data_IF_033230590613
#
_entry.id   IF_033230590613
#
_cell.length_a   1.000
_cell.length_b   1.000
_cell.length_c   1.000
_cell.angle_alpha   90.00
_cell.angle_beta   90.00
_cell.angle_gamma   90.00
#
_symmetry.space_group_name_H-M   'P 1'
#
loop_
_entity.id
_entity.type
_entity.pdbx_description
1 polymer ?
#
# COMPACT_ATOMS: atom_id res chain seq x y z
N UNK A 1 17.81 -14.75 -21.70
CA UNK A 1 18.32 -14.25 -20.00
C UNK A 1 16.57 -13.80 -19.49
N UNK A 2 16.60 -14.11 -18.64
CA UNK A 2 15.46 -13.95 -17.59
C UNK A 2 15.41 -12.22 -17.05
N UNK A 3 14.89 -11.48 -17.81
CA UNK A 3 14.70 -9.78 -17.47
C UNK A 3 14.17 -9.28 -16.05
N UNK A 4 14.34 -9.22 -15.02
CA UNK A 4 13.80 -8.77 -13.76
C UNK A 4 12.90 -7.89 -13.72
N UNK A 5 11.67 -7.89 -13.22
CA UNK A 5 10.59 -6.96 -13.24
C UNK A 5 11.10 -6.26 -12.22
N UNK A 6 11.01 -5.08 -12.49
CA UNK A 6 11.33 -4.74 -10.59
C UNK A 6 10.45 -4.51 -9.65
N UNK A 7 10.98 -5.49 -8.66
CA UNK A 7 10.80 -5.28 -7.24
C UNK A 7 11.67 -4.10 -6.97
N UNK A 8 10.59 -3.17 -6.43
CA UNK A 8 11.83 -1.97 -5.77
C UNK A 8 13.18 -2.76 -4.63
N UNK A 9 14.08 -2.62 -5.51
CA UNK A 9 15.70 -3.06 -4.47
C UNK A 9 15.57 -1.66 -4.89
N UNK A 10 16.11 -1.30 -3.39
CA UNK A 10 16.83 0.32 -3.48
C UNK A 10 18.17 0.02 -4.39
N UNK A 11 17.92 1.09 -5.31
CA UNK A 11 19.21 1.20 -6.57
C UNK A 11 20.13 1.98 -5.71
N UNK A 12 21.39 1.30 -5.12
CA UNK A 12 22.80 1.88 -5.12
C UNK A 12 22.42 0.78 -3.65
N UNK A 13 23.91 -0.15 -3.17
CA UNK A 13 24.39 -0.89 -2.71
C UNK A 13 24.87 0.03 -1.52
N UNK A 14 23.65 0.63 -0.09
CA UNK A 14 24.41 1.65 0.43
C UNK A 14 25.56 1.47 1.49
N UNK A 15 26.44 2.03 0.96
CA UNK A 15 28.23 1.70 1.48
C UNK A 15 28.10 1.58 3.13
N UNK A 16 27.59 0.62 3.87
CA UNK A 16 27.33 -0.21 5.42
C UNK A 16 27.64 0.84 5.96
N UNK A 17 26.21 1.64 5.66
CA UNK A 17 26.40 2.67 6.45
C UNK A 17 24.56 2.01 7.59
N UNK A 18 25.05 2.12 8.78
CA UNK A 18 23.95 1.41 9.57
C UNK A 18 23.06 1.83 9.91
N UNK A 19 22.12 1.69 8.80
CA UNK A 19 20.44 2.41 8.80
C UNK A 19 20.17 1.61 9.01
N UNK A 20 19.65 0.72 10.47
CA UNK A 20 18.49 0.10 10.30
C UNK A 20 17.02 0.67 9.99
N UNK A 21 16.77 -0.85 9.08
CA UNK A 21 15.33 0.39 8.45
C UNK A 21 14.33 0.79 10.01
N UNK A 22 13.71 1.73 9.24
CA UNK A 22 12.84 2.38 10.12
C UNK A 22 11.31 2.03 9.74
N UNK A 23 10.72 1.60 10.56
CA UNK A 23 9.01 0.97 10.68
C UNK A 23 8.77 2.62 10.69
N UNK A 24 7.60 2.76 10.39
CA UNK A 24 7.09 4.24 10.76
C UNK A 24 4.89 3.29 10.30
N UNK A 25 4.96 4.08 11.76
CA UNK A 25 3.38 3.77 11.96
C UNK A 25 2.15 5.36 11.93
N UNK A 26 1.30 5.20 10.97
CA UNK A 26 0.37 6.13 11.11
C UNK A 26 -0.78 5.67 11.73
N UNK A 27 -1.45 6.34 12.62
CA UNK A 27 -2.51 6.40 13.54
C UNK A 27 -3.38 6.88 13.46
N UNK A 28 -5.03 6.53 13.84
CA UNK A 28 -6.12 7.50 13.93
C UNK A 28 -6.29 7.58 14.95
N UNK A 29 -7.05 9.26 15.51
CA UNK A 29 -7.44 9.96 16.56
C UNK A 29 -6.06 10.17 17.54
N UNK A 30 -6.11 11.38 17.97
CA UNK A 30 -5.37 12.24 18.89
C UNK A 30 -3.88 11.76 18.88
N UNK A 31 -3.17 12.76 18.05
CA UNK A 31 -1.98 12.44 17.83
C UNK A 31 -1.55 11.68 16.72
N UNK A 32 -1.54 12.34 15.68
CA UNK A 32 -0.43 11.21 14.16
C UNK A 32 0.90 11.10 15.09
N UNK A 33 1.21 9.65 15.63
CA UNK A 33 2.50 9.73 16.06
C UNK A 33 3.14 8.71 15.06
N UNK A 34 4.56 8.79 14.47
CA UNK A 34 5.58 8.06 13.58
C UNK A 34 6.14 7.46 14.70
N UNK A 35 5.57 6.26 14.63
CA UNK A 35 6.53 5.48 15.57
C UNK A 35 8.30 4.70 14.91
N UNK A 36 9.31 5.69 15.29
CA UNK A 36 10.33 4.68 14.20
C UNK A 36 10.73 3.61 15.16
N UNK A 37 11.51 2.67 14.45
CA UNK A 37 11.87 1.55 14.89
C UNK A 37 13.66 1.61 14.88
N UNK A 38 14.30 1.33 16.38
CA UNK A 38 15.66 0.93 16.07
C UNK A 38 16.67 -0.51 15.68
N UNK A 39 15.92 -1.20 16.27
CA UNK A 39 16.46 -2.69 15.56
C UNK A 39 15.12 -3.98 15.99
N UNK A 40 14.94 -4.96 15.30
CA UNK A 40 14.52 -6.04 15.23
C UNK A 40 14.53 -6.54 16.51
N UNK A 41 15.25 -5.76 17.42
CA UNK A 41 15.76 -7.06 19.20
C UNK A 41 14.66 -6.24 20.18
N UNK A 42 13.84 -5.70 19.58
CA UNK A 42 12.74 -5.15 20.16
C UNK A 42 13.13 -3.65 21.30
N UNK A 43 14.16 -2.81 20.69
CA UNK A 43 14.65 -1.85 21.12
C UNK A 43 13.87 -0.63 20.37
N UNK A 44 12.62 0.01 21.04
CA UNK A 44 11.74 0.59 20.36
C UNK A 44 11.71 1.99 21.17
N UNK A 45 11.65 3.40 19.71
CA UNK A 45 11.57 4.82 20.49
C UNK A 45 10.53 5.36 19.82
N UNK A 46 9.08 5.18 20.54
CA UNK A 46 8.12 6.18 20.17
C UNK A 46 8.63 7.79 19.87
N UNK A 47 8.44 8.05 18.64
CA UNK A 47 8.96 9.57 18.48
C UNK A 47 8.11 10.49 17.74
N UNK A 48 7.32 11.41 18.37
CA UNK A 48 6.61 12.30 17.56
C UNK A 48 6.91 13.14 16.95
N UNK A 49 6.68 13.06 15.73
CA UNK A 49 7.67 14.30 14.94
C UNK A 49 6.35 15.58 14.39
N UNK A 50 5.14 14.31 14.41
CA UNK A 50 3.83 15.44 13.92
C UNK A 50 3.05 16.77 14.82
N UNK A 51 3.13 18.04 14.41
CA UNK A 51 3.10 19.21 15.47
C UNK A 51 1.42 19.04 15.50
N UNK A 52 0.39 18.02 14.72
CA UNK A 52 -0.73 18.70 14.48
C UNK A 52 -1.42 17.70 14.75
N UNK A 53 -2.34 17.41 15.78
CA UNK A 53 -3.07 16.33 15.99
C UNK A 53 -4.41 16.20 15.52
N UNK A 54 -4.86 17.10 14.78
CA UNK A 54 -6.40 17.36 14.38
C UNK A 54 -6.63 16.76 12.70
N UNK A 55 -5.61 16.05 12.32
CA UNK A 55 -5.46 16.21 10.59
C UNK A 55 -5.92 14.16 10.49
N UNK A 56 -6.29 13.97 9.56
CA UNK A 56 -6.62 12.66 9.56
C UNK A 56 -6.01 11.73 8.57
N UNK A 57 -5.08 10.99 9.07
CA UNK A 57 -4.27 10.19 7.95
C UNK A 57 -5.38 8.69 7.63
N UNK A 58 -5.07 8.66 6.10
CA UNK A 58 -5.77 8.06 5.69
C UNK A 58 -4.69 6.70 5.07
N UNK A 59 -3.60 7.26 4.32
CA UNK A 59 -2.53 6.57 3.42
C UNK A 59 -1.01 7.01 3.69
N UNK A 60 0.20 6.06 3.77
CA UNK A 60 1.41 6.50 3.27
C UNK A 60 1.62 6.00 2.39
N UNK A 61 2.94 6.29 1.56
CA UNK A 61 3.68 5.93 0.73
C UNK A 61 4.70 6.18 0.86
N UNK A 62 6.26 5.50 0.36
CA UNK A 62 7.19 6.06 0.66
C UNK A 62 8.11 6.00 -0.54
N UNK A 63 8.80 6.96 -1.13
CA UNK A 63 9.98 6.95 -2.34
C UNK A 63 11.08 8.24 -2.24
N UNK A 64 11.61 8.23 -2.94
CA UNK A 64 12.30 9.57 -3.15
C UNK A 64 11.66 10.27 -4.00
N UNK A 65 11.12 11.51 -3.65
CA UNK A 65 9.59 11.98 -4.91
C UNK A 65 10.16 13.70 -4.79
N UNK A 66 11.74 13.87 -4.39
CA UNK A 66 12.30 15.13 -4.44
C UNK A 66 13.43 14.70 -5.46
N UNK A 67 14.20 13.17 -6.35
CA UNK A 67 14.71 12.89 -6.83
C UNK A 67 16.35 13.35 -6.32
N UNK A 68 16.19 13.35 -4.85
CA UNK A 68 18.06 13.76 -4.44
C UNK A 68 18.32 12.35 -3.70
N UNK A 69 17.66 10.81 -4.26
CA UNK A 69 18.70 9.85 -3.95
C UNK A 69 17.89 9.40 -2.33
N UNK A 70 17.34 9.71 -1.60
CA UNK A 70 16.65 9.28 -0.24
C UNK A 70 15.13 9.67 -0.38
N UNK A 71 14.64 8.13 0.20
CA UNK A 71 13.27 8.19 0.48
C UNK A 71 12.41 9.46 1.09
N UNK A 72 11.44 10.19 0.80
CA UNK A 72 10.97 10.38 1.94
C UNK A 72 9.31 9.71 2.22
N UNK A 73 8.91 9.90 2.93
CA UNK A 73 7.30 10.01 3.66
C UNK A 73 6.27 10.47 3.04
N UNK A 74 5.23 10.20 2.08
CA UNK A 74 3.78 10.90 1.51
C UNK A 74 2.85 10.45 2.39
N UNK A 75 2.30 11.54 3.09
CA UNK A 75 1.38 11.21 3.98
C UNK A 75 -0.20 11.74 2.93
N UNK A 76 -1.34 11.01 2.63
CA UNK A 76 -2.54 11.21 2.22
C UNK A 76 -3.65 11.69 4.23
N UNK A 77 -4.11 12.82 3.99
CA UNK A 77 -4.94 13.03 4.67
C UNK A 77 -6.15 13.00 4.29
N UNK A 78 -7.25 13.38 4.83
CA UNK A 78 -8.82 13.31 4.66
C UNK A 78 -8.99 14.89 4.73
N UNK A 79 -9.79 15.74 4.09
CA UNK A 79 -9.71 16.94 4.64
C UNK A 79 -9.05 18.21 5.13
N UNK A 80 -8.09 17.58 4.93
CA UNK A 80 -6.22 18.57 5.93
C UNK A 80 -5.30 18.46 4.53
N UNK A 81 -4.20 18.96 4.98
CA UNK A 81 -3.08 19.08 4.17
C UNK A 81 -2.50 17.69 3.50
N UNK A 82 -2.07 17.43 3.05
CA UNK A 82 -1.39 16.12 2.61
C UNK A 82 -0.18 16.57 3.15
N UNK A 83 0.78 15.77 3.34
CA UNK A 83 1.91 15.73 4.00
C UNK A 83 3.65 15.30 3.38
N UNK A 84 4.81 16.01 2.95
CA UNK A 84 5.63 15.21 3.54
C UNK A 84 6.40 15.13 4.15
N UNK A 85 6.55 13.73 4.75
CA UNK A 85 8.25 13.72 5.71
C UNK A 85 9.74 13.47 5.45
N UNK A 86 10.52 14.68 5.47
CA UNK A 86 11.69 14.17 5.33
C UNK A 86 13.12 14.11 5.96
N UNK A 87 13.86 13.34 6.04
CA UNK A 87 14.90 13.40 6.89
C UNK A 87 16.12 14.94 6.79
N UNK A 88 16.17 15.61 8.37
CA UNK A 88 16.63 16.64 8.12
C UNK A 88 18.20 16.38 8.90
N UNK A 89 19.17 16.27 7.83
CA UNK A 89 20.69 15.59 8.30
C UNK A 89 21.16 17.01 10.25
N UNK A 90 20.29 18.23 9.78
CA UNK A 90 20.94 19.28 11.04
C UNK A 90 20.53 19.43 11.88
N UNK A 91 19.35 18.04 12.36
CA UNK A 91 18.40 18.22 13.23
C UNK A 91 18.81 16.70 13.51
N UNK A 92 19.20 15.57 12.60
CA UNK A 92 19.16 14.27 12.90
C UNK A 92 18.17 13.84 12.70
N UNK A 93 16.65 14.61 12.50
CA UNK A 93 15.63 13.68 12.49
C UNK A 93 14.44 14.18 11.28
N UNK A 94 13.34 12.86 11.39
CA UNK A 94 12.59 13.49 10.07
C UNK A 94 11.74 14.77 10.92
N UNK A 95 11.31 15.86 9.58
CA UNK A 95 10.93 16.73 9.58
C UNK A 95 9.37 16.74 9.20
N UNK A 96 8.29 16.60 9.32
CA UNK A 96 7.00 16.69 8.45
C UNK A 96 6.55 18.25 7.79
N UNK A 97 6.51 19.03 6.76
CA UNK A 97 5.92 19.31 6.35
C UNK A 97 4.49 19.44 5.29
N UNK A 98 3.37 20.53 5.28
CA UNK A 98 3.03 20.35 4.34
C UNK A 98 3.21 20.33 2.92
N UNK A 99 2.66 19.22 1.93
CA UNK A 99 3.26 19.03 0.76
C UNK A 99 2.50 20.25 -0.27
N UNK A 100 2.05 20.57 -0.26
CA UNK A 100 0.90 22.15 -0.87
C UNK A 100 0.77 22.61 0.21
N UNK A 101 1.18 23.86 0.54
CA UNK A 101 0.64 24.38 1.88
C UNK A 101 -0.57 25.24 1.49
N UNK A 102 -1.32 24.71 2.28
CA UNK A 102 -2.95 25.77 2.07
C UNK A 102 -3.78 24.83 1.78
N UNK A 103 -3.71 23.96 0.43
CA UNK A 103 -4.44 23.11 -0.22
C UNK A 103 -4.71 22.08 0.66
N UNK A 104 -6.60 21.38 0.88
CA UNK A 104 -6.89 20.66 1.79
C UNK A 104 -7.95 19.92 0.87
N UNK A 105 -7.83 18.47 0.42
CA UNK A 105 -8.09 17.54 -0.19
C UNK A 105 -8.81 16.07 0.43
N UNK A 106 -9.68 15.40 0.22
CA UNK A 106 -10.08 13.88 0.75
C UNK A 106 -9.80 13.04 0.46
N UNK A 107 -8.29 13.17 0.30
CA UNK A 107 -6.69 12.54 0.24
C UNK A 107 -7.81 10.93 0.81
N UNK A 108 -7.51 9.89 0.17
CA UNK A 108 -8.01 8.57 0.76
C UNK A 108 -6.72 7.49 0.29
N UNK A 109 -6.10 7.63 -0.81
CA UNK A 109 -5.05 6.73 -0.49
C UNK A 109 -4.39 7.58 -1.85
N UNK A 110 -3.09 7.19 -1.70
CA UNK A 110 -1.18 7.60 -2.44
C UNK A 110 -0.45 6.48 -2.57
N UNK A 111 -0.17 6.92 -3.96
CA UNK A 111 1.30 6.15 -4.58
C UNK A 111 2.20 6.84 -5.01
N UNK A 112 3.40 6.11 -5.30
CA UNK A 112 4.82 6.80 -5.35
C UNK A 112 5.52 5.90 -6.75
N UNK A 113 5.93 6.30 -7.67
CA UNK A 113 6.32 6.28 -8.59
C UNK A 113 7.03 6.49 -10.50
N UNK A 114 7.97 6.10 -10.96
CA UNK A 114 7.91 6.93 -12.12
C UNK A 114 6.76 6.61 -13.17
N UNK A 115 6.00 7.24 -13.44
CA UNK A 115 4.80 7.22 -13.90
C UNK A 115 4.87 7.74 -15.58
N UNK A 116 5.74 9.08 -15.69
CA UNK A 116 5.95 9.82 -17.26
C UNK A 116 7.71 8.85 -17.81
N UNK A 117 8.00 7.90 -17.34
CA UNK A 117 8.70 7.02 -17.53
C UNK A 117 10.13 8.22 -17.71
N UNK A 118 10.51 9.01 -16.71
CA UNK A 118 11.85 10.26 -16.95
C UNK A 118 12.67 9.63 -16.02
N UNK A 119 12.40 8.59 -15.51
CA UNK A 119 13.72 8.40 -14.18
C UNK A 119 13.46 8.73 -13.17
N UNK A 120 12.41 9.68 -13.08
CA UNK A 120 11.92 10.39 -11.93
C UNK A 120 10.53 9.84 -11.13
N UNK A 121 10.45 9.80 -9.75
CA UNK A 121 9.07 9.42 -9.42
C UNK A 121 8.11 10.32 -9.26
N UNK A 122 6.99 10.14 -9.38
CA UNK A 122 5.85 11.34 -9.27
C UNK A 122 4.86 10.69 -7.88
N UNK A 123 4.05 11.47 -7.33
CA UNK A 123 3.55 11.18 -7.03
C UNK A 123 1.96 10.96 -6.96
N UNK A 124 1.04 9.90 -6.88
CA UNK A 124 -0.67 9.54 -7.30
C UNK A 124 -1.21 10.13 -6.23
N UNK A 125 -2.30 11.13 -5.71
CA UNK A 125 -3.48 11.01 -5.06
C UNK A 125 -4.60 10.71 -5.72
N UNK A 126 -5.41 9.30 -4.91
CA UNK A 126 -6.81 9.53 -4.96
C UNK A 126 -7.93 10.15 -4.05
N UNK A 127 -8.89 10.97 -4.27
CA UNK A 127 -9.23 11.48 -3.60
C UNK A 127 -10.57 10.94 -3.52
N UNK A 128 -11.27 11.15 -2.06
CA UNK A 128 -12.94 10.64 -2.44
C UNK A 128 -13.65 11.84 -2.64
N UNK A 129 -14.31 11.56 -3.33
CA UNK A 129 -15.89 12.68 -4.24
C UNK A 129 -14.85 13.70 -5.18
N UNK A 130 -13.32 13.90 -5.38
CA UNK A 130 -12.71 15.42 -5.86
C UNK A 130 -12.50 14.74 -7.00
N UNK A 131 -11.52 15.50 -7.37
CA UNK A 131 -10.24 14.88 -8.79
C UNK A 131 -9.42 14.75 -8.20
N UNK A 132 -8.88 13.29 -8.81
CA UNK A 132 -7.49 12.74 -8.08
C UNK A 132 -6.50 13.54 -9.04
N UNK A 133 -5.37 13.57 -8.09
CA UNK A 133 -4.42 14.74 -8.46
C UNK A 133 -2.85 13.84 -8.61
N UNK A 134 -1.78 14.20 -10.05
CA UNK A 134 -0.97 13.50 -9.95
C UNK A 134 0.25 14.68 -9.68
N UNK A 135 1.61 14.47 -8.68
CA UNK A 135 2.66 15.37 -7.87
C UNK A 135 3.47 14.75 -8.74
N UNK A 136 4.32 16.61 -9.39
CA UNK A 136 5.70 16.13 -10.13
C UNK A 136 6.83 17.26 -9.37
N UNK A 137 8.02 16.70 -8.74
CA UNK A 137 9.16 17.89 -8.54
C UNK A 137 9.31 18.35 -9.21
N UNK A 138 9.03 19.74 -9.06
CA UNK A 138 10.10 21.02 -9.77
C UNK A 138 11.61 21.35 -8.73
N UNK A 139 12.22 20.92 -9.11
CA UNK A 139 13.83 21.31 -8.46
C UNK A 139 14.20 23.11 -8.44
N UNK A 140 13.89 23.70 -9.70
CA UNK A 140 13.85 25.20 -9.85
C UNK A 140 12.57 25.66 -8.89
N UNK A 141 11.72 25.23 -8.78
CA UNK A 141 10.70 25.91 -7.56
C UNK A 141 10.36 25.53 -5.86
N UNK A 142 11.38 24.32 -5.98
CA UNK A 142 11.48 23.99 -4.67
C UNK A 142 10.35 23.27 -4.25
N UNK A 143 9.75 22.90 -5.34
CA UNK A 143 8.17 22.16 -4.88
C UNK A 143 7.38 21.25 -5.96
N UNK A 144 6.37 20.89 -5.78
CA UNK A 144 5.44 19.98 -6.51
C UNK A 144 4.29 20.63 -7.67
N UNK A 145 4.57 20.46 -8.94
CA UNK A 145 3.90 20.65 -9.33
C UNK A 145 1.95 19.83 -9.62
N UNK A 146 1.03 20.54 -9.48
CA UNK A 146 -0.15 19.34 -9.52
C UNK A 146 -0.89 19.58 -10.93
N UNK A 147 -1.01 18.40 -11.18
CA UNK A 147 -1.41 18.10 -12.36
C UNK A 147 -2.92 17.48 -12.02
N UNK A 148 -4.53 17.43 -12.65
CA UNK A 148 -5.02 16.62 -12.32
C UNK A 148 -5.48 15.25 -13.50
N UNK A 149 -5.71 14.26 -12.69
CA UNK A 149 -5.26 13.29 -13.29
C UNK A 149 -6.57 12.56 -14.38
N UNK A 150 -6.93 12.95 -14.89
CA UNK A 150 -7.85 12.83 -16.09
C UNK A 150 -7.64 11.26 -17.04
N UNK A 151 -9.06 10.70 -16.99
CA UNK A 151 -10.36 11.28 -17.19
C UNK A 151 -10.81 10.91 -15.89
N UNK A 152 -10.67 11.73 -14.54
CA UNK A 152 -11.35 11.21 -13.70
C UNK A 152 -13.02 11.81 -13.33
N UNK A 153 -13.44 10.96 -13.55
CA UNK A 153 -15.21 11.25 -12.95
C UNK A 153 -14.55 11.41 -11.63
N UNK A 154 -15.66 12.37 -10.99
CA UNK A 154 -15.05 12.61 -9.61
C UNK A 154 -15.43 11.50 -8.45
N UNK A 155 -15.04 10.12 -8.80
CA UNK A 155 -15.81 8.86 -8.23
C UNK A 155 -15.13 8.69 -6.77
N UNK A 156 -15.50 8.28 -5.88
CA UNK A 156 -15.36 7.89 -4.63
C UNK A 156 -13.97 7.22 -4.22
N UNK A 157 -13.14 7.76 -4.75
CA UNK A 157 -11.41 6.76 -4.92
C UNK A 157 -10.85 7.03 -3.48
N UNK A 158 -10.47 5.10 -3.05
CA UNK A 158 -10.18 5.52 -1.84
C UNK A 158 -8.78 4.89 -1.58
N UNK A 159 -8.29 4.29 -2.96
CA UNK A 159 -7.09 3.29 -3.10
C UNK A 159 -6.00 3.83 -4.21
N UNK A 160 -5.04 3.42 -5.02
CA UNK A 160 -4.10 3.72 -5.63
C UNK A 160 -2.89 2.79 -5.60
N UNK A 161 -2.93 2.24 -6.73
CA UNK A 161 -1.41 1.27 -6.84
C UNK A 161 -1.15 2.14 -8.64
N UNK A 162 0.45 1.70 -8.59
CA UNK A 162 0.95 2.04 -9.89
C UNK A 162 1.63 0.51 -10.42
N UNK A 163 1.99 0.09 -11.42
CA UNK A 163 2.09 -1.16 -11.52
C UNK A 163 2.24 -1.46 -13.45
N UNK A 164 3.42 -2.43 -13.83
CA UNK A 164 3.48 -2.74 -15.17
C UNK A 164 2.06 -3.97 -15.43
N UNK A 165 1.28 -3.71 -15.30
CA UNK A 165 -0.25 -4.78 -15.31
C UNK A 165 -0.36 -5.28 -16.57
N UNK A 166 0.56 -4.80 -18.04
CA UNK A 166 0.07 -5.30 -19.29
C UNK A 166 1.68 -5.78 -19.83
N UNK A 167 2.62 -5.64 -19.17
CA UNK A 167 3.55 -6.43 -19.59
C UNK A 167 5.03 -5.17 -20.48
N UNK A 168 4.24 -4.41 -20.71
CA UNK A 168 5.08 -3.01 -22.11
C UNK A 168 6.27 -2.62 -21.58
N UNK A 169 6.31 -2.40 -20.28
CA UNK A 169 7.41 -2.01 -19.15
C UNK A 169 7.30 -0.55 -19.24
N UNK A 170 6.09 0.00 -19.15
CA UNK A 170 5.80 1.48 -18.61
C UNK A 170 4.38 1.20 -17.79
N UNK A 171 4.31 2.11 -16.42
CA UNK A 171 3.40 1.42 -15.27
C UNK A 171 1.95 1.81 -15.53
N UNK A 172 1.20 1.71 -15.44
CA UNK A 172 -0.36 2.18 -15.53
C UNK A 172 -0.51 2.40 -13.87
N UNK A 173 -1.52 3.28 -13.75
CA UNK A 173 -2.22 3.52 -12.24
C UNK A 173 -3.19 2.75 -12.20
N UNK A 174 -3.23 2.39 -10.75
CA UNK A 174 -4.83 1.44 -10.72
C UNK A 174 -5.92 2.03 -10.01
N UNK A 175 -7.07 2.86 -9.77
CA UNK A 175 -7.79 3.14 -9.07
C UNK A 175 -8.54 2.55 -8.52
N UNK A 176 -9.17 2.70 -6.99
CA UNK A 176 -10.11 1.82 -6.59
C UNK A 176 -11.04 2.54 -6.25
N UNK A 177 -12.16 2.23 -6.66
CA UNK A 177 -13.54 3.00 -6.41
C UNK A 177 -14.18 2.36 -5.18
N UNK A 178 -14.85 3.24 -4.16
CA UNK A 178 -15.93 3.32 -3.32
C UNK A 178 -17.24 3.57 -3.59
N UNK A 179 -17.06 4.09 -4.51
CA UNK A 179 -18.54 4.24 -4.92
C UNK A 179 -19.67 3.40 -5.41
N UNK A 180 -20.97 3.52 -5.69
CA UNK A 180 -22.14 2.68 -5.93
C UNK A 180 -21.80 1.80 -7.55
N UNK A 181 -21.01 2.95 -8.33
CA UNK A 181 -20.06 2.14 -9.61
C UNK A 181 -19.39 0.47 -9.44
N UNK A 182 -18.51 1.00 -8.02
CA UNK A 182 -17.35 -0.38 -7.92
C UNK A 182 -16.27 -0.03 -9.26
N UNK A 183 -16.85 0.69 -10.07
CA UNK A 183 -15.55 0.25 -11.29
C UNK A 183 -13.97 1.25 -10.60
N UNK A 184 -13.47 0.10 -10.69
CA UNK A 184 -12.17 0.67 -10.53
C UNK A 184 -11.37 0.92 -12.27
N UNK A 185 -10.66 1.78 -12.20
CA UNK A 185 -9.93 2.51 -13.24
C UNK A 185 -8.36 2.03 -13.15
N UNK A 186 -8.03 1.52 -14.38
CA UNK A 186 -7.09 1.48 -15.27
C UNK A 186 -6.45 2.91 -16.49
N UNK A 187 -5.50 3.69 -15.17
CA UNK A 187 -5.25 4.41 -16.28
C UNK A 187 -3.85 4.46 -16.67
N UNK A 188 -3.91 4.13 -17.86
CA UNK A 188 -2.76 4.11 -18.98
C UNK A 188 -1.98 5.72 -19.20
N UNK A 189 -1.00 5.65 -19.76
CA UNK A 189 -0.30 6.97 -19.67
C UNK A 189 -0.05 7.14 -21.42
N UNK A 190 -0.81 7.86 -22.37
CA UNK A 190 0.15 7.26 -23.98
C UNK A 190 0.59 8.67 -24.07
N UNK A 191 1.33 8.04 -25.48
CA UNK A 191 2.60 8.88 -25.50
C UNK A 191 2.60 10.45 -26.03
N UNK A 192 1.01 10.53 -26.61
CA UNK A 192 0.65 12.53 -26.04
C UNK A 192 0.78 12.77 -24.90
N UNK A 193 0.75 12.10 -23.49
CA UNK A 193 0.92 12.40 -21.84
C UNK A 193 -0.20 12.70 -21.57
N UNK A 194 -1.58 12.02 -22.05
CA UNK A 194 -2.84 12.05 -22.21
C UNK A 194 -2.93 10.58 -21.47
N UNK A 195 -4.40 10.43 -20.25
CA UNK A 195 -4.34 9.19 -19.92
C UNK A 195 -5.38 8.38 -20.58
N UNK A 196 -6.03 7.03 -20.71
CA UNK A 196 -6.80 6.40 -20.90
C UNK A 196 -7.29 5.50 -19.96
N UNK A 197 -8.57 5.65 -19.84
CA UNK A 197 -9.54 4.41 -19.12
C UNK A 197 -8.98 3.00 -19.91
N UNK A 198 -8.51 2.29 -19.82
CA UNK A 198 -8.04 1.32 -20.60
C UNK A 198 -8.71 -0.37 -19.75
N UNK A 199 -9.65 -0.24 -18.92
CA UNK A 199 -10.27 -0.94 -18.35
C UNK A 199 -12.27 -1.04 -18.31
N UNK A 200 -12.59 -1.70 -18.76
CA UNK A 200 -14.16 -1.64 -17.49
C UNK A 200 -14.32 -3.04 -16.77
N UNK A 201 -13.92 -2.20 -15.50
CA UNK A 201 -14.24 -2.84 -13.86
C UNK A 201 -15.50 -3.61 -14.07
N UNK A 202 -15.73 -4.76 -13.30
CA UNK A 202 -16.77 -5.68 -13.15
C UNK A 202 -16.88 -5.63 -11.63
N UNK A 203 -15.87 -4.94 -10.52
CA UNK A 203 -16.00 -4.88 -9.42
C UNK A 203 -17.01 -5.06 -8.58
N UNK A 204 -17.40 -6.52 -8.13
CA UNK A 204 -19.07 -6.18 -7.85
C UNK A 204 -19.11 -5.51 -5.73
N UNK A 205 -17.99 -5.31 -5.64
CA UNK A 205 -17.46 -4.73 -4.25
C UNK A 205 -16.67 -3.03 -4.63
N UNK A 206 -16.55 -2.32 -3.17
CA UNK A 206 -16.00 -1.32 -2.99
C UNK A 206 -14.52 -1.36 -2.27
N UNK A 207 -13.71 -1.32 -3.37
CA UNK A 207 -12.12 -0.89 -3.15
C UNK A 207 -11.67 -0.24 -2.38
N UNK A 208 -11.07 -0.94 -1.18
CA UNK A 208 -10.60 -0.31 -0.08
C UNK A 208 -8.98 -0.18 0.11
N UNK A 209 -8.58 -1.30 -0.69
CA UNK A 209 -6.95 -1.37 -0.98
C UNK A 209 -6.63 -2.19 -1.53
N UNK A 210 -5.52 -1.71 -2.51
CA UNK A 210 -5.09 -2.45 -4.01
C UNK A 210 -3.31 -2.53 -3.71
N UNK A 211 -3.07 -3.97 -4.08
CA UNK A 211 -1.60 -3.88 -4.37
C UNK A 211 -1.09 -4.32 -5.67
N UNK A 212 -0.20 -4.59 -6.46
CA UNK A 212 0.28 -4.84 -7.39
C UNK A 212 1.44 -5.35 -8.01
N UNK A 213 1.22 -6.73 -8.31
CA UNK A 213 2.59 -7.61 -8.08
C UNK A 213 2.43 -8.85 -9.07
N UNK A 214 3.60 -9.26 -9.85
CA UNK A 214 3.69 -10.59 -10.58
C UNK A 214 3.07 -12.18 -9.51
N UNK A 215 1.86 -12.00 -9.23
CA UNK A 215 0.97 -12.83 -8.61
C UNK A 215 0.95 -14.83 -8.94
N UNK A 216 1.54 -14.80 -10.42
CA UNK A 216 0.98 -15.95 -11.03
C UNK A 216 2.36 -16.59 -11.60
N UNK A 217 3.36 -15.69 -11.54
CA UNK A 217 5.13 -16.21 -11.82
C UNK A 217 5.13 -16.53 -13.56
N UNK A 218 4.31 -15.32 -14.08
CA UNK A 218 4.87 -14.98 -15.30
C UNK A 218 5.18 -14.26 -15.92
N UNK A 219 5.41 -12.92 -14.99
CA UNK A 219 6.56 -11.90 -15.08
C UNK A 219 5.67 -10.68 -15.67
N UNK A 220 4.63 -10.46 -15.67
CA UNK A 220 3.18 -9.82 -15.79
C UNK A 220 2.56 -9.08 -14.49
N UNK A 221 2.47 -7.77 -14.01
CA UNK A 221 2.06 -7.27 -12.86
C UNK A 221 0.58 -7.51 -13.01
N UNK A 222 0.17 -8.69 -11.53
CA UNK A 222 -1.22 -8.06 -11.41
C UNK A 222 -2.13 -7.44 -10.24
N UNK A 223 -3.18 -6.98 -10.26
CA UNK A 223 -3.54 -5.88 -9.57
C UNK A 223 -4.60 -6.80 -8.36
N UNK A 224 -4.22 -6.91 -7.49
CA UNK A 224 -4.93 -7.23 -5.88
C UNK A 224 -5.86 -6.40 -5.05
N UNK A 225 -6.83 -6.35 -5.30
CA UNK A 225 -8.20 -5.24 -4.28
C UNK A 225 -8.72 -5.89 -3.76
N UNK A 226 -8.84 -5.18 -2.71
CA UNK A 226 -9.48 -5.72 -1.06
C UNK A 226 -10.70 -4.87 -0.85
N UNK A 227 -11.98 -5.38 -0.38
CA UNK A 227 -13.17 -4.53 -0.32
C UNK A 227 -13.22 -5.07 1.48
N UNK A 228 -13.78 -4.23 2.02
CA UNK A 228 -14.97 -3.37 3.06
C UNK A 228 -16.03 -4.39 3.59
N UNK A 229 -16.55 -4.49 4.24
CA UNK A 229 -18.29 -4.59 4.42
C UNK A 229 -18.57 -3.68 4.86
N UNK A 230 -19.62 -2.82 3.99
CA UNK A 230 -20.20 -1.66 3.98
C UNK A 230 -21.06 -1.57 5.29
N UNK A 231 -21.30 -2.33 6.20
CA UNK A 231 -22.34 -2.54 6.77
C UNK A 231 -22.36 -2.72 8.18
N UNK A 232 -22.80 -1.41 8.92
CA UNK A 232 -22.30 -1.61 10.53
C UNK A 232 -23.07 -2.49 10.51
N UNK A 233 -22.10 -3.21 12.07
CA UNK A 233 -22.31 -4.38 12.89
C UNK A 233 -23.66 -4.48 13.00
N UNK A 234 -24.45 -5.54 12.53
CA UNK A 234 -25.65 -6.51 12.93
C UNK A 234 -26.29 -7.08 11.15
N UNK A 235 -26.35 -6.16 10.20
CA UNK A 235 -27.02 -6.94 9.69
C UNK A 235 -26.65 -8.11 8.49
N UNK A 236 -26.96 -9.19 8.41
CA UNK A 236 -27.18 -10.03 7.31
C UNK A 236 -26.08 -10.60 6.15
N UNK A 237 -24.78 -10.99 6.67
CA UNK A 237 -24.02 -11.50 5.69
C UNK A 237 -24.26 -12.57 4.68
N UNK A 238 -24.74 -12.23 3.82
CA UNK A 238 -25.07 -12.58 3.01
C UNK A 238 -23.65 -12.95 2.16
N UNK A 239 -23.13 -13.85 2.28
CA UNK A 239 -21.30 -13.78 1.70
C UNK A 239 -21.31 -12.90 0.75
N UNK A 240 -19.89 -12.43 1.82
CA UNK A 240 -18.93 -11.55 0.81
C UNK A 240 -18.09 -12.08 0.11
N UNK A 241 -17.41 -11.75 -1.08
CA UNK A 241 -16.10 -12.28 -1.58
C UNK A 241 -15.88 -10.11 -1.24
N UNK A 242 -14.52 -10.54 -1.16
CA UNK A 242 -13.64 -9.31 -0.67
C UNK A 242 -12.28 -8.75 -1.18
N UNK A 243 -11.93 -9.68 -2.42
CA UNK A 243 -10.31 -10.01 -2.82
C UNK A 243 -10.92 -9.89 -4.24
N UNK A 244 -10.87 -9.31 -5.48
CA UNK A 244 -10.42 -9.43 -6.82
C UNK A 244 -8.94 -9.34 -7.36
N UNK A 245 -8.47 -10.07 -7.74
CA UNK A 245 -6.66 -10.06 -8.65
C UNK A 245 -7.43 -10.28 -10.30
N UNK A 246 -6.90 -9.31 -11.01
CA UNK A 246 -7.46 -9.18 -12.23
C UNK A 246 -6.13 -8.91 -12.89
N UNK A 247 -5.87 -10.03 -14.27
CA UNK A 247 -4.69 -9.55 -14.68
C UNK A 247 -5.26 -8.93 -16.14
N UNK A 248 -4.11 -8.47 -16.77
CA UNK A 248 -4.71 -7.23 -17.79
C UNK A 248 -4.09 -7.17 -18.65
N UNK A 249 -3.87 -8.65 -19.49
CA UNK A 249 -4.89 -8.72 -20.92
C UNK A 249 -4.17 -10.95 -21.53
N UNK A 250 -4.64 -11.38 -22.15
CA UNK A 250 -6.23 -11.20 -22.12
C UNK A 250 -6.66 -11.37 -21.28
N UNK A 251 -7.88 -11.05 -20.92
CA UNK A 251 -9.04 -10.93 -19.97
C UNK A 251 -8.97 -12.60 -19.24
N UNK A 252 -8.62 -13.13 -18.65
CA UNK A 252 -8.94 -14.32 -17.64
C UNK A 252 -9.38 -13.14 -16.36
N UNK A 253 -10.47 -12.10 -16.00
CA UNK A 253 -10.67 -12.43 -15.50
C UNK A 253 -10.82 -13.83 -13.88
N UNK A 254 -10.06 -14.15 -13.26
CA UNK A 254 -9.92 -15.29 -12.64
C UNK A 254 -10.59 -14.65 -11.46
N UNK A 255 -12.05 -14.64 -11.32
CA UNK A 255 -12.35 -14.15 -10.00
C UNK A 255 -12.33 -15.61 -9.11
N UNK A 256 -10.85 -15.54 -8.28
CA UNK A 256 -10.34 -16.83 -7.36
C UNK A 256 -11.66 -16.91 -6.00
N UNK A 257 -12.22 -17.12 -5.97
CA UNK A 257 -13.10 -17.66 -4.65
C UNK A 257 -12.47 -18.31 -3.85
N UNK A 258 -11.64 -17.69 -2.92
CA UNK A 258 -10.80 -17.64 -1.86
C UNK A 258 -11.61 -18.44 -0.92
N UNK A 259 -12.92 -18.11 0.05
CA UNK A 259 -13.70 -18.40 0.76
C UNK A 259 -14.83 -17.79 1.13
N UNK A 260 -15.85 -18.31 1.11
CA UNK A 260 -17.25 -17.39 2.14
C UNK A 260 -17.45 -17.33 3.73
N UNK A 261 -17.50 -15.89 3.76
CA UNK A 261 -17.62 -15.60 5.03
C UNK A 261 -18.01 -13.55 5.32
N UNK A 262 -17.85 -13.19 6.18
CA UNK A 262 -17.86 -11.82 6.54
C UNK A 262 -16.21 -11.25 6.98
N UNK A 263 -15.80 -11.35 6.15
CA UNK A 263 -14.19 -10.58 5.45
C UNK A 263 -14.45 -9.29 5.22
N UNK A 264 -14.03 -8.22 6.29
CA UNK A 264 -13.82 -6.92 6.43
C UNK A 264 -12.31 -6.68 5.89
N UNK A 265 -11.82 -6.15 4.91
CA UNK A 265 -10.42 -6.80 4.33
C UNK A 265 -9.91 -4.92 4.47
N UNK A 266 -9.16 -4.86 4.95
CA UNK A 266 -8.58 -3.52 5.03
C UNK A 266 -6.87 -3.11 4.67
N UNK A 267 -6.57 -4.61 4.22
CA UNK A 267 -4.60 -4.40 3.81
C UNK A 267 -4.75 -5.44 2.80
N UNK A 268 -3.94 -5.25 1.93
CA UNK A 268 -3.38 -6.38 0.81
C UNK A 268 -1.90 -6.21 0.32
N UNK A 269 -1.00 -7.08 0.54
CA UNK A 269 -0.07 -6.93 0.22
C UNK A 269 0.62 -8.35 -1.11
N UNK A 270 1.86 -8.22 -1.55
CA UNK A 270 2.59 -9.19 -2.71
C UNK A 270 3.50 -9.34 -2.55
N UNK A 271 4.50 -10.74 -2.31
CA UNK A 271 5.67 -11.10 -2.06
C UNK A 271 6.18 -12.64 -1.78
N UNK A 272 7.20 -12.95 -1.94
CA UNK A 272 7.76 -14.57 -1.30
C UNK A 272 7.69 -14.22 0.24
N UNK A 273 6.61 -14.86 0.65
CA UNK A 273 7.02 -14.53 2.44
C UNK A 273 7.65 -16.08 2.51
N UNK A 274 7.32 -17.00 1.94
CA UNK A 274 8.28 -17.93 2.27
C UNK A 274 9.66 -18.71 1.91
N UNK A 275 10.50 -17.56 0.48
CA UNK A 275 11.82 -17.76 0.29
C UNK A 275 11.54 -18.85 -0.96
N UNK A 276 10.43 -19.22 -1.49
CA UNK A 276 10.66 -20.06 -2.74
C UNK A 276 10.85 -19.74 -3.85
N UNK A 277 10.81 -18.41 -4.04
CA UNK A 277 10.78 -17.17 -5.24
C UNK A 277 9.54 -17.53 -5.99
N UNK A 278 8.32 -17.62 -5.52
CA UNK A 278 7.30 -17.91 -5.92
C UNK A 278 6.41 -16.27 -5.00
N UNK A 279 5.60 -15.71 -5.42
CA UNK A 279 4.98 -14.23 -4.63
C UNK A 279 3.51 -15.21 -4.12
N UNK A 280 3.70 -14.67 -2.93
CA UNK A 280 2.16 -14.57 -1.91
C UNK A 280 1.20 -13.41 -1.96
N UNK A 281 0.08 -13.55 -1.49
CA UNK A 281 -0.80 -12.09 -1.71
C UNK A 281 -1.20 -13.01 -0.11
N UNK A 282 -0.94 -11.75 0.89
CA UNK A 282 -1.54 -11.44 2.14
C UNK A 282 -2.63 -10.35 1.81
N UNK A 283 -3.70 -10.86 3.00
CA UNK A 283 -5.30 -10.04 3.27
C UNK A 283 -5.14 -9.90 4.29
N UNK A 284 -5.83 -8.77 4.60
CA UNK A 284 -5.66 -8.06 5.99
C UNK A 284 -6.75 -8.26 6.34
N UNK A 285 -7.65 -8.72 7.64
CA UNK A 285 -9.10 -8.81 8.01
C UNK A 285 -9.25 -8.11 8.95
N UNK A 286 -10.30 -6.96 9.52
CA UNK A 286 -10.59 -6.76 10.22
C UNK A 286 -11.60 -7.60 11.55
N UNK A 287 -12.46 -7.94 10.33
CA UNK A 287 -13.11 -8.95 11.70
C UNK A 287 -13.07 -10.55 11.39
N UNK A 288 -11.85 -11.11 10.62
CA UNK A 288 -11.84 -11.96 10.80
C UNK A 288 -9.85 -12.50 10.93
N UNK A 289 -9.30 -13.45 10.95
CA UNK A 289 -7.93 -13.89 10.54
C UNK A 289 -7.72 -13.92 9.43
N UNK A 290 -6.06 -12.61 8.83
CA UNK A 290 -5.66 -12.34 8.10
C UNK A 290 -4.80 -14.34 7.91
N UNK A 291 -5.03 -13.61 6.41
CA UNK A 291 -4.32 -14.59 5.42
C UNK A 291 -3.47 -14.26 4.44
N UNK A 292 -2.57 -15.59 4.37
CA UNK A 292 -1.80 -16.10 3.02
C UNK A 292 -1.72 -16.75 2.18
N UNK A 293 -2.15 -16.28 1.12
CA UNK A 293 -2.37 -17.06 -0.55
C UNK A 293 -1.45 -17.47 -1.56
N UNK A 294 -1.53 -18.44 -2.06
CA UNK A 294 -0.81 -18.49 -3.64
C UNK A 294 -1.53 -18.75 -4.66
N UNK A 295 -0.86 -18.82 -5.64
CA UNK A 295 -1.41 -19.23 -6.95
C UNK A 295 -1.10 -20.71 -7.23
N UNK A 296 -1.85 -21.80 -7.49
CA UNK A 296 -1.58 -23.04 -7.98
C UNK A 296 -2.22 -23.24 -8.96
N UNK A 297 -0.80 -22.92 -10.16
CA UNK A 297 -0.71 -23.20 -11.46
C UNK A 297 -1.23 -24.79 -12.38
N UNK A 298 -1.27 -25.66 -11.26
CA UNK A 298 -1.06 -27.05 -11.59
C UNK A 298 -3.38 -27.36 -11.66
N UNK A 299 -3.82 -26.73 -10.80
CA UNK A 299 -5.06 -26.38 -10.00
C UNK A 299 -5.77 -25.37 -11.08
N UNK A 300 -5.18 -24.50 -11.50
CA UNK A 300 -5.56 -22.78 -11.44
C UNK A 300 -6.23 -22.86 -10.76
N UNK A 301 -5.94 -22.60 -9.23
CA UNK A 301 -6.85 -22.01 -7.93
C UNK A 301 -6.19 -21.22 -7.15
N UNK A 302 -6.27 -20.64 -6.06
CA UNK A 302 -5.46 -19.87 -5.19
C UNK A 302 -5.55 -21.20 -3.94
N UNK A 303 -4.40 -21.69 -3.53
CA UNK A 303 -4.33 -22.31 -2.04
C UNK A 303 -3.92 -21.49 -0.98
N UNK A 304 -5.11 -21.59 0.48
CA UNK A 304 -4.50 -20.66 1.05
C UNK A 304 -3.28 -21.71 1.75
N UNK A 305 -2.22 -21.42 1.69
CA UNK A 305 -0.68 -20.97 2.38
C UNK A 305 -0.75 -21.34 4.26
N UNK A 306 -1.17 -20.35 4.67
CA UNK A 306 -1.08 -19.28 5.88
C UNK A 306 -2.42 -19.11 6.51
N UNK A 307 -2.82 -19.07 7.70
CA UNK A 307 -3.35 -18.27 8.71
C UNK A 307 -2.75 -17.76 9.88
N UNK A 308 -2.82 -16.19 9.81
CA UNK A 308 -2.64 -15.26 10.81
C UNK A 308 -3.82 -15.44 11.95
N UNK A 309 -3.23 -15.46 13.12
CA UNK A 309 -4.23 -15.95 13.68
C UNK A 309 -4.61 -14.57 14.76
N UNK A 310 -5.56 -14.31 15.32
CA UNK A 310 -6.24 -12.47 15.75
C UNK A 310 -7.09 -11.65 14.58
N UNK A 311 -7.56 -10.95 15.10
CA UNK A 311 -8.90 -9.71 14.02
C UNK A 311 -8.21 -8.44 14.48
N UNK A 312 -8.84 -7.65 14.31
CA UNK A 312 -8.97 -6.30 14.20
C UNK A 312 -7.24 -5.67 12.89
N UNK A 313 -7.56 -6.26 12.08
CA UNK A 313 -6.38 -5.92 10.61
C UNK A 313 -6.94 -4.47 10.16
N UNK A 314 -6.26 -3.33 10.33
CA UNK A 314 -6.45 -2.01 9.66
C UNK A 314 -6.05 -1.56 8.61
N UNK A 315 -4.41 -1.95 8.53
CA UNK A 315 -3.61 -1.81 7.76
C UNK A 315 -2.65 -3.08 7.34
N UNK A 316 -1.68 -3.21 6.34
CA UNK A 316 -0.45 -3.68 6.48
C UNK A 316 0.47 -3.38 5.33
N UNK A 317 1.66 -3.83 5.76
CA UNK A 317 2.65 -3.25 4.22
C UNK A 317 3.61 -4.66 4.37
N UNK A 318 4.54 -4.79 3.58
CA UNK A 318 5.18 -5.91 2.84
C UNK A 318 6.55 -5.45 2.89
N UNK A 319 7.87 -6.16 3.38
CA UNK A 319 9.05 -5.42 3.28
C UNK A 319 9.84 -6.43 3.89
N UNK A 320 11.27 -6.30 3.46
CA UNK A 320 12.31 -6.84 3.93
C UNK A 320 13.06 -6.12 4.72
N UNK A 321 12.86 -6.73 6.65
CA UNK A 321 13.29 -5.39 7.30
C UNK A 321 14.47 -6.20 8.12
N UNK A 322 14.90 -7.24 7.78
CA UNK A 322 15.94 -7.90 8.60
C UNK A 322 17.28 -7.91 6.76
N UNK A 323 16.89 -7.82 6.20
CA UNK A 323 17.77 -7.66 4.83
C UNK A 323 18.46 -9.48 4.73
N UNK A 324 17.11 -10.18 4.75
CA UNK A 324 17.66 -11.60 4.52
C UNK A 324 17.52 -11.94 2.63
N UNK A 325 16.52 -11.28 2.65
CA UNK A 325 15.84 -11.20 1.33
C UNK A 325 14.29 -11.91 1.06
N UNK A 326 13.94 -11.87 2.40
CA UNK A 326 12.49 -12.14 2.64
C UNK A 326 11.73 -11.11 3.18
N UNK A 327 10.78 -10.98 2.62
CA UNK A 327 9.80 -10.09 3.26
C UNK A 327 8.81 -10.23 4.32
N UNK A 328 8.91 -9.44 5.35
CA UNK A 328 8.20 -9.72 6.68
C UNK A 328 7.04 -8.91 6.43
N UNK A 329 5.58 -9.11 7.04
CA UNK A 329 4.25 -8.74 7.02
C UNK A 329 4.30 -7.94 8.33
N UNK A 330 4.06 -6.55 8.00
CA UNK A 330 3.98 -5.70 9.29
C UNK A 330 2.52 -5.24 9.28
N UNK A 331 1.35 -5.64 10.24
CA UNK A 331 0.28 -5.67 10.02
C UNK A 331 0.02 -4.92 11.77
N UNK A 332 -0.56 -3.73 11.56
CA UNK A 332 -1.86 -2.62 11.75
C UNK A 332 -2.49 -2.93 12.33
N UNK A 333 -2.87 -2.43 13.65
CA UNK A 333 -4.43 -3.66 14.05
C UNK A 333 -5.49 -2.03 14.79
N UNK A 334 -6.52 -2.25 14.93
CA UNK A 334 -7.32 -1.43 16.02
C UNK A 334 -6.83 -1.47 17.41
N UNK A 335 -6.93 -0.23 18.00
CA UNK A 335 -6.82 -0.04 19.38
C UNK A 335 -7.15 -1.37 20.19
N UNK A 336 -7.70 -1.85 20.27
CA UNK A 336 -7.94 -3.47 20.90
C UNK A 336 -6.74 -4.07 21.20
N UNK A 337 -5.76 -4.08 20.17
CA UNK A 337 -4.87 -5.17 19.68
C UNK A 337 -3.31 -5.00 19.69
N UNK A 338 -2.60 -5.64 19.72
CA UNK A 338 -1.03 -4.98 19.66
C UNK A 338 -0.90 -4.90 17.69
N UNK A 339 -0.14 -4.55 17.37
CA UNK A 339 0.52 -4.44 16.15
C UNK A 339 1.22 -5.48 15.79
N UNK A 340 1.49 -6.28 14.83
CA UNK A 340 2.15 -7.55 14.62
C UNK A 340 3.30 -7.68 13.35
N UNK A 341 4.70 -7.97 13.81
CA UNK A 341 5.15 -8.45 12.77
C UNK A 341 5.08 -9.97 12.28
N UNK A 342 5.30 -10.73 11.19
CA UNK A 342 5.35 -11.84 10.44
C UNK A 342 5.94 -11.93 9.88
N UNK A 343 6.88 -13.09 10.01
CA UNK A 343 8.05 -13.58 9.61
C UNK A 343 7.86 -14.72 9.21
N UNK A 344 8.84 -15.34 8.21
CA UNK A 344 8.80 -17.25 7.94
C UNK A 344 9.79 -17.27 8.79
N UNK A 345 10.03 -18.39 9.51
CA UNK A 345 11.15 -19.52 9.51
C UNK A 345 11.15 -20.51 8.85
N UNK A 346 12.34 -20.74 8.05
CA UNK A 346 12.71 -21.81 6.95
C UNK A 346 12.90 -23.25 7.80
N UNK A 347 13.31 -22.98 9.23
CA UNK A 347 13.66 -24.18 9.63
C UNK A 347 12.57 -25.37 10.13
N UNK A 348 11.28 -24.43 10.73
CA UNK A 348 10.11 -24.68 11.24
C UNK A 348 9.43 -24.64 9.80
N UNK A 349 9.25 -24.16 8.84
CA UNK A 349 8.60 -23.52 7.99
C UNK A 349 6.98 -23.32 8.38
N UNK A 350 7.19 -22.29 9.55
CA UNK A 350 6.18 -21.70 10.14
C UNK A 350 6.17 -20.03 10.12
N UNK A 351 5.17 -19.69 9.72
CA UNK A 351 4.80 -18.39 9.51
C UNK A 351 4.50 -17.97 11.55
N UNK A 352 5.23 -16.91 11.94
CA UNK A 352 5.38 -16.30 13.64
C UNK A 352 5.16 -15.28 13.29
N UNK A 353 3.87 -14.68 13.83
CA UNK A 353 3.21 -13.29 14.48
C UNK A 353 4.07 -12.95 15.71
N UNK A 354 4.63 -12.31 15.27
CA UNK A 354 5.25 -11.19 17.25
C UNK A 354 4.13 -10.05 17.41
N UNK A 355 3.74 -9.56 18.44
CA UNK A 355 3.27 -8.59 19.00
C UNK A 355 4.77 -7.18 19.11
N UNK A 356 4.16 -6.11 18.04
CA UNK A 356 5.03 -5.02 18.41
C UNK A 356 3.87 -4.60 19.11
N UNK A 357 4.77 -3.45 20.20
CA UNK A 357 4.38 -2.51 21.97
C UNK A 357 3.13 -1.67 20.23
N UNK A 358 1.91 -2.13 20.85
CA UNK A 358 1.49 -0.70 20.50
C UNK A 358 1.10 0.34 21.12
N UNK A 359 1.12 1.76 19.96
CA UNK A 359 0.61 2.66 21.16
C UNK A 359 -0.82 2.73 21.24
N UNK A 360 -1.02 2.81 22.76
CA UNK A 360 -2.66 2.50 23.30
C UNK A 360 -3.63 3.42 22.57
N UNK A 361 -4.87 3.07 22.60
CA UNK A 361 -6.14 3.56 22.45
C UNK A 361 -6.27 4.13 21.36
N UNK A 362 -5.55 3.69 20.05
CA UNK A 362 -5.35 3.98 18.76
C UNK A 362 -5.91 2.95 17.49
N UNK A 363 -6.08 3.09 16.31
CA UNK A 363 -5.86 2.47 15.08
C UNK A 363 -4.86 2.77 14.73
N UNK A 364 -4.02 1.70 13.78
CA UNK A 364 -3.04 1.96 13.02
C UNK A 364 -3.85 1.93 12.24
N UNK A 365 -3.37 2.78 10.90
CA UNK A 365 -3.92 3.09 9.72
C UNK A 365 -3.42 3.06 8.49
N UNK A 366 -2.00 3.13 9.09
CA UNK A 366 -1.22 3.27 7.44
C UNK A 366 0.29 2.47 7.76
N UNK A 367 1.21 2.15 7.44
CA UNK A 367 2.67 2.29 7.80
C UNK A 367 3.49 2.04 6.37
N UNK A 368 5.08 2.57 6.70
CA UNK A 368 5.42 3.09 5.60
C UNK A 368 6.95 2.64 6.04
N UNK A 369 8.24 2.11 5.24
CA UNK A 369 9.24 1.93 6.00
C UNK A 369 10.30 2.61 4.83
N UNK A 370 11.56 3.29 5.72
CA UNK A 370 12.66 3.84 5.16
C UNK A 370 13.89 3.42 5.62
#
# INVERSE_FOLDING_TARGET
MPSVSPSFTPSSTPTKTNLNPKIILGTSNQAHEIVQYSDLLGHFRVENFLSDHDRDLRDMAVGDVDNDGRPEIVIANHNHANQIVKYDENIGDFVAQDLIPGETMATRGVAIGDIDNDGKNEIVFANYGQVNQILKYKKDANGFEVTPLMPSERKLNTAVAIGDIDGNGKVEIILGDYGDTKDNQVLRRLDSGEYLDVHESHNPFKTLKISVGDVDADGIDEAVTVAGIDAGVGEDCEVQYNTVIEPFNPPKIQEWEIEQGCFDSRGVGIGDFDGDGLNEVVIGNFNSHSRIIRYNKSKDQFDLVAQIQGIGTTSLEVVDTDGDGIPEIIVGKSDAYPDQIISYDRATKIFTANDIPSLKDRDTVAIALI
#
